data_IF_861202773523
#
_entry.id   IF_861202773523
#
_cell.length_a   1.000
_cell.length_b   1.000
_cell.length_c   1.000
_cell.angle_alpha   90.00
_cell.angle_beta   90.00
_cell.angle_gamma   90.00
#
_symmetry.space_group_name_H-M   'P 1'
#
loop_
_entity.id
_entity.type
_entity.pdbx_description
1 polymer ?
#
# COMPACT_ATOMS: atom_id res chain seq x y z
N UNK A 1 4.22 -19.02 -8.19
CA UNK A 1 3.42 -18.76 -6.64
C UNK A 1 2.61 -17.15 -6.97
N UNK A 2 1.55 -17.09 -5.69
CA UNK A 2 0.88 -15.89 -5.56
C UNK A 2 2.12 -15.02 -4.89
N UNK A 3 3.16 -14.15 -5.29
CA UNK A 3 3.88 -13.29 -4.61
C UNK A 3 3.27 -12.42 -3.40
N UNK A 4 3.78 -12.24 -2.44
CA UNK A 4 2.83 -11.61 -1.52
C UNK A 4 3.00 -9.74 -2.26
N UNK A 5 1.92 -9.45 -1.61
CA UNK A 5 1.60 -7.81 -1.89
C UNK A 5 2.52 -6.86 -1.54
N UNK A 6 3.57 -7.52 -0.61
CA UNK A 6 4.58 -6.20 -0.43
C UNK A 6 5.65 -6.54 -1.21
N UNK A 7 5.80 -8.02 -1.59
CA UNK A 7 7.02 -8.18 -2.31
C UNK A 7 6.62 -8.18 -4.27
N UNK A 8 5.63 -7.72 -4.75
CA UNK A 8 5.41 -7.69 -5.41
C UNK A 8 5.37 -5.97 -6.06
N UNK A 9 5.17 -5.36 -5.07
CA UNK A 9 4.96 -3.55 -4.86
C UNK A 9 6.88 -3.23 -5.23
N UNK A 10 7.45 -4.16 -3.95
CA UNK A 10 9.00 -3.87 -3.80
C UNK A 10 9.96 -4.55 -5.18
N UNK A 11 9.13 -5.22 -5.90
CA UNK A 11 9.63 -5.78 -6.97
C UNK A 11 9.30 -5.13 -8.79
N UNK A 12 8.04 -4.63 -8.15
CA UNK A 12 7.57 -3.49 -9.74
C UNK A 12 8.24 -2.06 -9.54
N UNK A 13 8.57 -1.97 -8.61
CA UNK A 13 9.56 -0.58 -8.38
C UNK A 13 11.32 -1.00 -8.19
N UNK A 14 11.82 -1.89 -8.26
CA UNK A 14 12.91 -2.30 -8.31
C UNK A 14 13.73 -1.53 -7.48
N UNK A 15 13.11 -1.99 -5.91
CA UNK A 15 13.17 -1.41 -4.63
C UNK A 15 13.51 -2.97 -3.87
N UNK A 16 14.11 -2.79 -2.38
CA UNK A 16 13.88 -3.80 -1.48
C UNK A 16 12.75 -3.63 -0.34
N UNK A 17 12.46 -4.27 -0.08
CA UNK A 17 10.99 -4.19 0.85
C UNK A 17 10.97 -3.16 1.69
N UNK A 18 12.50 -3.31 2.10
CA UNK A 18 12.83 -1.88 3.31
C UNK A 18 12.44 -0.24 3.30
N UNK A 19 12.61 -0.44 1.77
CA UNK A 19 12.56 1.03 1.43
C UNK A 19 11.16 1.78 1.28
N UNK A 20 10.03 0.77 1.19
CA UNK A 20 8.54 0.92 1.33
C UNK A 20 8.66 2.15 2.46
N UNK A 21 9.25 2.12 3.61
CA UNK A 21 9.50 2.53 4.63
C UNK A 21 9.66 4.22 4.49
N UNK A 22 10.17 4.50 3.31
CA UNK A 22 10.44 5.48 3.05
C UNK A 22 9.46 6.35 2.42
N UNK A 23 9.62 7.86 3.20
CA UNK A 23 8.19 9.04 2.78
C UNK A 23 7.57 9.07 1.53
N UNK A 24 9.39 9.57 0.78
CA UNK A 24 8.91 9.50 -0.88
C UNK A 24 8.95 8.10 -2.09
N UNK A 25 9.14 7.18 -1.49
CA UNK A 25 8.56 6.09 -1.99
C UNK A 25 7.24 5.30 -1.82
N UNK A 26 6.65 6.23 -0.43
CA UNK A 26 5.40 5.59 -0.33
C UNK A 26 4.47 6.44 -1.28
N UNK A 27 4.97 7.97 -1.10
CA UNK A 27 4.24 8.49 -2.27
C UNK A 27 4.29 7.79 -3.79
N UNK A 28 5.40 7.07 -4.15
CA UNK A 28 5.31 6.94 -5.65
C UNK A 28 4.85 5.68 -5.63
N UNK A 29 4.07 4.52 -4.45
CA UNK A 29 4.13 3.87 -4.59
C UNK A 29 2.35 3.46 -4.56
N UNK A 30 1.91 5.18 -4.81
CA UNK A 30 0.12 5.38 -4.97
C UNK A 30 -0.46 4.73 -5.85
N UNK A 31 0.02 5.12 -7.12
CA UNK A 31 -0.50 4.66 -8.73
C UNK A 31 -0.30 3.07 -8.73
N UNK A 32 0.66 2.41 -7.92
CA UNK A 32 0.94 1.17 -7.88
C UNK A 32 -0.44 0.44 -7.16
N UNK A 33 -0.59 0.76 -6.13
CA UNK A 33 -0.84 0.39 -4.85
C UNK A 33 -2.56 0.18 -5.52
N UNK A 34 -3.17 1.23 -6.29
CA UNK A 34 -4.43 1.53 -6.58
C UNK A 34 -4.82 0.20 -7.62
N UNK A 35 -3.54 0.08 -8.37
CA UNK A 35 -3.69 -0.90 -9.51
C UNK A 35 -3.29 -2.38 -9.46
N UNK A 36 -3.07 -2.46 -8.11
CA UNK A 36 -2.97 -3.95 -7.67
C UNK A 36 -4.70 -4.21 -7.31
N UNK A 37 -4.75 -5.52 -7.85
CA UNK A 37 -6.21 -6.15 -7.80
C UNK A 37 -5.94 -8.16 -7.42
N UNK A 38 -7.03 -8.00 -6.55
CA UNK A 38 -6.83 -9.87 -5.84
C UNK A 38 -5.84 -10.00 -5.00
N UNK A 39 -6.04 -9.89 -4.08
CA UNK A 39 -5.26 -9.71 -3.22
C UNK A 39 -5.81 -9.63 -1.99
N UNK A 40 -5.98 -10.74 -0.95
CA UNK A 40 -7.00 -10.80 0.45
C UNK A 40 -6.35 -9.84 1.55
N UNK A 41 -7.52 -9.27 2.10
CA UNK A 41 -7.61 -8.59 3.02
C UNK A 41 -6.70 -8.43 4.17
N UNK A 42 -5.73 -9.56 4.25
CA UNK A 42 -4.95 -9.77 5.11
C UNK A 42 -3.73 -9.25 4.71
N UNK A 43 -3.16 -9.31 3.11
CA UNK A 43 -2.15 -8.27 2.76
C UNK A 43 -2.31 -7.60 2.63
N UNK A 44 -3.40 -6.55 2.68
CA UNK A 44 -3.60 -5.60 2.85
C UNK A 44 -3.08 -4.54 4.46
N UNK A 45 -3.97 -5.28 5.27
CA UNK A 45 -3.47 -5.06 6.53
C UNK A 45 -1.73 -5.31 6.79
N UNK A 46 -1.61 -5.87 6.38
CA UNK A 46 0.38 -6.32 6.62
C UNK A 46 0.84 -4.97 5.96
N UNK A 47 0.36 -4.81 4.52
CA UNK A 47 0.89 -3.58 3.26
C UNK A 47 1.15 -2.21 4.56
N UNK A 48 0.02 -2.07 4.87
CA UNK A 48 -0.54 -0.67 5.15
C UNK A 48 0.58 -0.50 6.67
N UNK A 49 0.19 -2.35 7.44
CA UNK A 49 0.80 -1.90 8.77
C UNK A 49 2.47 -1.31 8.49
N UNK A 50 2.96 -1.93 7.49
CA UNK A 50 4.07 -1.96 7.01
C UNK A 50 4.75 -0.78 6.73
N UNK A 51 3.98 -0.12 5.83
CA UNK A 51 4.38 0.85 5.23
C UNK A 51 4.38 2.01 6.34
N UNK A 52 3.02 1.96 7.10
CA UNK A 52 2.62 3.65 7.44
C UNK A 52 2.81 3.07 9.24
N UNK A 53 3.07 2.02 9.11
CA UNK A 53 3.16 1.82 11.04
C UNK A 53 1.12 1.63 11.61
N UNK A 54 0.20 1.77 10.42
CA UNK A 54 -1.06 1.88 11.18
C UNK A 54 -1.80 0.91 11.19
N UNK A 55 -1.97 0.25 12.50
CA UNK A 55 -2.69 -1.30 12.33
C UNK A 55 -4.17 -1.34 11.85
N UNK A 56 -4.64 -2.16 10.92
CA UNK A 56 -5.76 -2.40 10.26
C UNK A 56 -6.48 -3.65 10.38
N UNK A 57 -7.53 -3.47 10.19
CA UNK A 57 -8.70 -5.14 10.35
C UNK A 57 -9.50 -5.02 8.66
N UNK A 58 -9.00 -5.08 8.02
CA UNK A 58 -9.63 -4.66 6.80
C UNK A 58 -10.28 -5.89 6.53
N UNK A 59 -11.65 -5.95 6.22
CA UNK A 59 -12.58 -7.40 5.85
C UNK A 59 -12.24 -7.64 4.19
N UNK A 60 -11.92 -6.83 3.48
CA UNK A 60 -11.96 -6.61 2.22
C UNK A 60 -10.69 -6.02 1.50
N UNK A 61 -10.69 -6.67 0.48
CA UNK A 61 -9.57 -5.25 -0.95
C UNK A 61 -10.64 -3.84 -0.65
N UNK A 62 -11.45 -4.09 -1.10
CA UNK A 62 -12.51 -2.49 -1.64
C UNK A 62 -11.56 -2.10 -0.36
N UNK A 63 -11.98 -2.42 0.63
CA UNK A 63 -11.81 -1.73 1.99
C UNK A 63 -10.99 -1.38 2.60
N UNK A 64 -9.89 -1.91 2.39
CA UNK A 64 -8.10 -1.48 2.44
C UNK A 64 -7.43 -0.23 1.16
N UNK A 65 -8.01 -0.31 -0.06
CA UNK A 65 -8.16 0.56 -0.96
C UNK A 65 -8.87 2.05 -0.58
N UNK A 66 -10.18 1.66 -0.41
CA UNK A 66 -10.89 3.02 -0.01
C UNK A 66 -10.22 3.55 1.35
N UNK A 67 -9.65 2.96 2.05
CA UNK A 67 -8.72 3.60 3.31
C UNK A 67 -7.82 4.57 2.60
N UNK A 68 -6.73 3.56 2.21
CA UNK A 68 -5.34 4.28 1.58
C UNK A 68 -6.07 5.40 0.22
N UNK A 69 -6.97 5.45 0.16
CA UNK A 69 -7.33 6.53 -0.99
C UNK A 69 -7.79 7.85 -0.02
N UNK A 70 -8.26 7.78 0.98
CA UNK A 70 -8.98 8.92 1.41
C UNK A 70 -8.38 8.98 2.68
N UNK A 71 -7.17 7.86 3.32
CA UNK A 71 -6.47 8.68 4.53
C UNK A 71 -5.00 8.49 4.23
N UNK A 72 -4.64 8.20 3.31
CA UNK A 72 -3.08 8.15 3.14
C UNK A 72 -2.98 8.58 1.70
N UNK A 73 -3.80 8.91 0.65
CA UNK A 73 -3.63 9.54 -0.67
C UNK A 73 -3.97 10.84 -0.55
N UNK A 74 -5.36 11.23 0.18
CA UNK A 74 -6.21 12.47 0.36
C UNK A 74 -5.10 13.58 1.01
N UNK A 75 -4.25 13.39 2.14
CA UNK A 75 -3.61 14.75 2.54
C UNK A 75 -2.83 15.04 1.93
N UNK A 76 -2.12 13.98 0.82
CA UNK A 76 -1.19 14.37 0.02
C UNK A 76 -1.35 15.64 -1.13
N UNK A 77 -2.43 15.43 -1.55
CA UNK A 77 -3.14 16.33 -2.88
C UNK A 77 -3.72 17.60 -1.94
N UNK A 78 -4.68 18.37 -1.01
CA UNK A 78 -4.57 18.80 -0.43
C UNK A 78 -3.77 20.32 -0.08
N UNK A 79 -2.74 19.67 -0.44
CA UNK A 79 -1.09 20.99 0.09
C UNK A 79 -0.54 21.73 -1.27
N UNK A 80 -1.41 21.14 -2.46
CA UNK A 80 -1.62 22.08 -3.38
C UNK A 80 -1.80 22.99 -3.92
#
# INVERSE_FOLDING_TARGET
MKTDLLENIAEALGIYISDLRHEDIQKQTLSYIIGCNGYEAVEWNKLIHYMFGIKCDFSSESEAKDFYIRKIAAPVYRKI
#
